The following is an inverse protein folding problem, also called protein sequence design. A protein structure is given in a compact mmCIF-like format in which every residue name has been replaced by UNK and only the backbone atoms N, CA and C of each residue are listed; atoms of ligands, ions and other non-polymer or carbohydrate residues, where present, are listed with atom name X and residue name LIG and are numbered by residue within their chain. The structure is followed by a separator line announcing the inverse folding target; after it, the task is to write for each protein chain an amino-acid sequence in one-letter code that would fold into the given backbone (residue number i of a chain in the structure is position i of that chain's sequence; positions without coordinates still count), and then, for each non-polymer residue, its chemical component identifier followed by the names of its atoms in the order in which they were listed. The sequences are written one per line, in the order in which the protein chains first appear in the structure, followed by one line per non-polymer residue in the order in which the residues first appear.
data_IF_573153053033
#
_entry.id   IF_573153053033
#
_cell.length_a   1.000
_cell.length_b   1.000
_cell.length_c   1.000
_cell.angle_alpha   90.00
_cell.angle_beta   90.00
_cell.angle_gamma   90.00
#
_symmetry.space_group_name_H-M   'P 1'
#
loop_
_entity.id
_entity.type
_entity.pdbx_description
1 polymer ?
#
# COMPACT_ATOMS: atom_id res chain seq x y z
N UNK A 1 -12.29 -27.60 4.05
CA UNK A 1 -11.63 -27.29 4.00
C UNK A 1 -10.77 -27.19 3.68
N UNK A 2 -10.56 -26.56 3.21
CA UNK A 2 -10.30 -26.30 3.85
C UNK A 2 -9.18 -25.91 2.98
N UNK A 3 -9.79 -26.16 2.86
CA UNK A 3 -8.57 -25.67 3.02
C UNK A 3 -8.18 -24.70 2.61
N UNK A 4 -8.40 -24.50 2.73
CA UNK A 4 -7.68 -23.61 2.70
C UNK A 4 -6.83 -23.53 2.66
N UNK A 5 -7.77 -22.81 2.99
CA UNK A 5 -6.26 -22.41 3.38
C UNK A 5 -5.36 -22.68 3.08
N UNK A 6 -4.99 -22.73 2.77
CA UNK A 6 -3.78 -23.09 1.96
C UNK A 6 -3.62 -22.18 1.29
N UNK A 7 -3.78 -20.67 1.39
CA UNK A 7 -2.89 -19.40 0.94
C UNK A 7 -1.89 -19.55 1.68
N UNK A 8 -0.51 -19.48 1.11
CA UNK A 8 0.68 -19.24 1.14
C UNK A 8 0.79 -17.61 1.95
N UNK A 9 1.42 -17.40 3.06
CA UNK A 9 1.36 -16.65 3.42
C UNK A 9 2.57 -14.90 3.02
N UNK A 10 2.18 -14.35 2.81
CA UNK A 10 2.79 -12.93 2.15
C UNK A 10 4.01 -12.69 2.92
N UNK A 11 4.90 -11.76 2.99
CA UNK A 11 5.49 -11.33 3.62
C UNK A 11 4.68 -10.11 4.53
N UNK A 12 4.29 -9.14 3.81
CA UNK A 12 3.62 -8.32 4.46
C UNK A 12 2.98 -9.52 5.98
N UNK A 13 2.04 -11.05 5.62
CA UNK A 13 1.60 -11.03 6.83
C UNK A 13 2.13 -11.51 7.66
N UNK A 14 3.52 -11.75 7.66
CA UNK A 14 4.76 -12.87 8.28
C UNK A 14 5.05 -11.58 9.33
N UNK A 15 5.55 -10.34 8.18
CA UNK A 15 5.86 -9.18 9.07
C UNK A 15 4.31 -8.74 10.42
N UNK A 16 3.77 -8.66 9.95
CA UNK A 16 2.44 -8.52 10.73
C UNK A 16 2.51 -9.14 12.41
N UNK A 17 2.37 -10.49 11.76
CA UNK A 17 2.04 -11.81 12.90
C UNK A 17 3.48 -11.50 13.42
N UNK A 18 4.81 -11.39 13.21
CA UNK A 18 6.07 -11.22 13.91
C UNK A 18 5.54 -9.95 14.88
N UNK A 19 5.08 -8.99 15.00
CA UNK A 19 5.36 -7.46 15.55
C UNK A 19 4.11 -7.70 16.30
N UNK A 20 2.89 -8.75 15.73
CA UNK A 20 2.17 -8.82 16.97
C UNK A 20 0.81 -8.24 16.62
N UNK A 21 0.87 -7.37 15.14
CA UNK A 21 -0.30 -6.61 15.13
C UNK A 21 -1.53 -7.24 14.60
N UNK A 22 -2.69 -6.78 15.18
CA UNK A 22 -3.97 -7.51 14.29
C UNK A 22 -4.22 -6.86 13.06
N UNK A 23 -4.63 -7.35 12.18
CA UNK A 23 -5.05 -7.53 11.14
C UNK A 23 -5.77 -8.79 10.16
N UNK A 24 -7.00 -8.93 9.24
CA UNK A 24 -7.75 -9.53 8.56
C UNK A 24 -7.45 -9.64 7.46
N UNK A 25 -7.57 -10.69 6.91
CA UNK A 25 -7.33 -10.68 5.29
C UNK A 25 -8.75 -11.42 4.61
N UNK A 26 -8.65 -10.71 3.28
CA UNK A 26 -9.48 -10.82 2.20
C UNK A 26 -9.05 -11.13 1.28
N UNK A 27 -9.35 -12.43 0.93
CA UNK A 27 -8.75 -12.84 -0.17
C UNK A 27 -10.08 -13.26 -1.57
N UNK A 28 -9.84 -12.48 -3.07
CA UNK A 28 -10.80 -12.64 -4.16
C UNK A 28 -9.69 -13.23 -5.28
N UNK A 29 -11.04 -13.63 -6.03
CA UNK A 29 -10.28 -14.22 -7.61
C UNK A 29 -9.47 -13.15 -7.98
N UNK A 30 -8.62 -13.37 -8.67
CA UNK A 30 -7.44 -12.24 -9.21
C UNK A 30 -6.18 -12.72 -9.98
N UNK A 31 -6.29 -13.70 -11.20
CA UNK A 31 -4.93 -13.66 -11.62
C UNK A 31 -4.33 -12.73 -12.78
N UNK A 32 -4.39 -11.89 -12.64
CA UNK A 32 -4.08 -10.65 -13.60
C UNK A 32 -4.18 -9.08 -12.88
N UNK A 33 -2.91 -8.06 -13.08
CA UNK A 33 -3.64 -6.91 -12.75
C UNK A 33 -4.85 -6.04 -12.76
N UNK A 34 -5.52 -5.55 -11.94
CA UNK A 34 -6.66 -4.72 -11.70
C UNK A 34 -6.33 -3.76 -10.71
N UNK A 35 -6.64 -2.61 -10.93
CA UNK A 35 -6.12 -1.17 -10.44
C UNK A 35 -7.58 -0.96 -9.59
N UNK A 36 -6.86 -0.14 -7.78
CA UNK A 36 -7.60 -0.36 -7.27
C UNK A 36 -9.25 0.00 -7.16
N UNK A 37 -9.70 0.86 -8.10
CA UNK A 37 -11.18 1.29 -8.26
C UNK A 37 -11.51 0.59 -9.05
N UNK A 38 -11.32 -0.32 -9.42
CA UNK A 38 -12.03 -1.72 -10.07
C UNK A 38 -12.33 -2.59 -9.54
N UNK A 39 -11.29 -3.28 -8.45
CA UNK A 39 -11.35 -3.84 -7.56
C UNK A 39 -12.28 -3.23 -6.09
N UNK A 40 -11.92 -2.04 -5.84
CA UNK A 40 -12.76 -1.57 -5.06
C UNK A 40 -14.69 -1.70 -5.40
N UNK A 41 -14.74 -1.39 -6.86
CA UNK A 41 -16.15 -1.88 -6.94
C UNK A 41 -16.60 -3.26 -7.19
N UNK A 42 -15.57 -4.19 -7.84
CA UNK A 42 -15.95 -5.68 -7.73
C UNK A 42 -16.43 -5.76 -6.00
N UNK A 43 -15.60 -5.86 -5.08
CA UNK A 43 -15.71 -5.58 -3.72
C UNK A 43 -16.68 -4.90 -2.95
N UNK A 44 -17.38 -4.69 -3.79
CA UNK A 44 -18.54 -3.41 -3.14
C UNK A 44 -17.78 -2.64 -1.69
N UNK A 45 -16.58 -2.09 -2.01
CA UNK A 45 -15.55 -1.62 -0.66
C UNK A 45 -15.79 -0.07 -0.96
N UNK A 46 -15.97 0.96 0.03
CA UNK A 46 -15.74 2.46 -0.06
C UNK A 46 -14.82 2.59 -0.66
N UNK A 47 -14.39 3.59 -2.03
CA UNK A 47 -12.79 4.41 -2.48
C UNK A 47 -12.02 4.57 -0.78
N UNK A 48 -12.97 5.57 -0.53
CA UNK A 48 -12.11 6.26 0.24
C UNK A 48 -11.80 5.45 1.91
N UNK A 49 -11.68 4.25 1.73
CA UNK A 49 -11.11 3.37 2.68
C UNK A 49 -10.23 2.39 2.32
N UNK A 50 -10.54 2.33 1.02
CA UNK A 50 -9.45 1.60 -0.07
C UNK A 50 -8.44 1.88 -0.74
N UNK A 51 -7.04 1.79 -0.16
CA UNK A 51 -5.83 2.40 -0.17
C UNK A 51 -5.24 1.57 -1.36
N UNK A 52 -4.23 2.73 -2.23
CA UNK A 52 -3.25 1.75 -2.99
C UNK A 52 -1.87 2.34 -2.77
N UNK A 53 -0.75 1.47 -3.58
CA UNK A 53 0.32 1.99 -3.09
C UNK A 53 1.12 2.30 -3.96
N UNK A 54 1.60 3.03 -4.35
CA UNK A 54 2.50 4.44 -5.32
C UNK A 54 4.18 4.01 -4.85
N UNK A 55 4.87 3.66 -5.33
CA UNK A 55 6.61 3.73 -5.09
C UNK A 55 6.75 4.79 -6.21
N UNK A 56 7.64 5.64 -5.84
CA UNK A 56 8.30 7.13 -6.47
C UNK A 56 9.72 7.22 -6.50
N UNK A 57 10.64 7.60 -7.41
CA UNK A 57 12.29 7.65 -6.59
C UNK A 57 11.71 9.56 -6.86
N UNK A 58 12.75 9.79 -5.92
CA UNK A 58 12.75 11.47 -5.64
C UNK A 58 14.09 11.39 -6.36
N UNK A 59 14.51 12.86 -6.84
CA UNK A 59 15.65 13.80 -7.67
C UNK A 59 17.21 13.18 -6.92
N UNK A 60 16.73 12.80 -5.46
CA UNK A 60 18.12 12.33 -4.44
C UNK A 60 18.37 10.73 -4.90
N UNK A 61 17.52 10.37 -5.88
CA UNK A 61 17.59 8.67 -6.38
C UNK A 61 17.10 7.82 -5.55
N UNK A 62 16.71 8.29 -3.97
CA UNK A 62 16.15 7.51 -2.85
C UNK A 62 14.31 7.43 -3.09
N UNK A 63 14.09 6.13 -2.67
CA UNK A 63 12.48 5.47 -2.93
C UNK A 63 11.82 6.23 -2.03
N UNK A 64 10.50 6.77 -2.33
CA UNK A 64 9.56 7.14 -1.05
C UNK A 64 8.14 5.89 -1.70
N UNK A 65 7.61 5.28 -0.66
CA UNK A 65 6.46 4.62 -0.92
C UNK A 65 5.21 5.75 -0.16
N UNK A 66 3.55 5.90 -0.98
CA UNK A 66 3.02 6.33 -0.80
C UNK A 66 1.79 5.94 -0.69
N UNK A 67 0.62 5.99 0.07
CA UNK A 67 -0.47 4.83 0.49
C UNK A 67 -1.56 6.13 0.31
N UNK A 68 -2.84 6.25 -0.90
CA UNK A 68 -3.15 6.88 -0.64
C UNK A 68 -5.04 6.30 -1.67
N UNK A 69 -5.97 6.99 -0.85
CA UNK A 69 -7.45 5.99 -1.85
C UNK A 69 -7.01 5.89 -3.06
N UNK A 70 -8.06 4.76 -3.28
CA UNK A 70 -7.85 4.58 -4.70
C UNK A 70 -8.21 5.09 -5.79
N UNK A 71 -8.92 6.15 -5.74
CA UNK A 71 -9.60 7.35 -6.48
C UNK A 71 -9.38 8.69 -6.83
N UNK A 72 -8.08 8.84 -5.93
CA UNK A 72 -7.52 10.23 -5.55
C UNK A 72 -6.08 10.00 -6.75
N UNK A 73 -5.53 11.05 -6.90
CA UNK A 73 -4.27 10.99 -7.56
C UNK A 73 -3.21 12.04 -7.02
N UNK A 74 -1.90 11.21 -6.41
CA UNK A 74 -1.10 12.15 -6.20
C UNK A 74 -0.95 13.58 -6.48
N UNK A 75 -0.79 14.29 -5.52
CA UNK A 75 0.11 15.52 -5.87
C UNK A 75 1.37 15.72 -5.95
N UNK A 76 1.96 15.86 -6.46
CA UNK A 76 3.34 15.55 -6.93
C UNK A 76 4.27 16.92 -5.93
N UNK A 77 3.61 17.65 -6.59
CA UNK A 77 4.56 19.06 -5.28
C UNK A 77 4.12 18.79 -3.52
N UNK A 78 3.02 18.49 -3.23
CA UNK A 78 2.94 17.75 -1.96
C UNK A 78 3.98 17.09 -1.49
N UNK A 79 3.59 16.09 -2.58
CA UNK A 79 4.20 14.73 -1.90
C UNK A 79 5.98 14.83 -1.95
N UNK A 80 6.14 15.50 -2.92
CA UNK A 80 8.20 15.61 -3.10
C UNK A 80 8.59 16.66 -1.33
N UNK A 81 7.35 17.71 -1.26
CA UNK A 81 7.65 18.69 -0.03
C UNK A 81 7.81 17.97 1.54
N UNK A 82 6.78 16.86 1.23
CA UNK A 82 6.89 15.67 2.15
C UNK A 82 7.86 15.25 2.85
N UNK A 83 8.51 14.55 1.87
CA UNK A 83 9.55 13.55 1.59
C UNK A 83 10.98 14.19 1.58
N UNK A 84 10.62 15.78 1.81
CA UNK A 84 11.80 16.66 1.00
C UNK A 84 12.86 16.74 0.06
N UNK A 85 12.03 16.15 -1.05
CA UNK A 85 12.58 16.01 -2.44
C UNK A 85 12.23 17.22 -3.53
N UNK A 86 13.03 17.29 -4.46
CA UNK A 86 13.11 18.50 -5.24
C UNK A 86 11.83 18.24 -6.30
N UNK A 87 11.70 17.16 -6.33
CA UNK A 87 10.90 16.43 -8.14
C UNK A 87 10.79 14.46 -7.34
N UNK A 88 9.70 14.21 -7.88
CA UNK A 88 9.58 12.80 -7.85
C UNK A 88 8.81 12.61 -9.04
N UNK A 89 8.93 11.42 -9.55
CA UNK A 89 8.67 10.60 -10.90
C UNK A 89 8.33 9.23 -10.03
N UNK A 90 7.14 8.43 -10.66
CA UNK A 90 6.72 7.42 -10.48
C UNK A 90 7.81 6.31 -10.78
N UNK A 91 8.02 5.10 -10.20
CA UNK A 91 9.17 4.08 -10.64
C UNK A 91 8.50 3.27 -11.48
N UNK A 92 9.13 3.02 -12.87
CA UNK A 92 8.28 1.90 -13.72
C UNK A 92 8.01 0.42 -13.58
N UNK A 93 7.08 0.45 -14.35
CA UNK A 93 6.36 -1.03 -14.17
C UNK A 93 7.83 -2.20 -14.12
N UNK A 94 8.15 -1.99 -14.44
CA UNK A 94 9.18 -3.28 -14.81
C UNK A 94 9.81 -3.13 -13.95
N UNK A 95 10.22 -2.14 -12.55
CA UNK A 95 11.24 -2.17 -11.52
C UNK A 95 10.50 -2.15 -10.38
N UNK A 96 9.51 -2.13 -10.74
CA UNK A 96 8.83 -2.14 -8.70
C UNK A 96 8.83 -3.53 -8.40
N UNK A 97 9.28 -4.84 -8.63
CA UNK A 97 9.53 -5.94 -8.20
C UNK A 97 10.74 -6.13 -7.74
N UNK A 98 11.88 -5.54 -7.90
CA UNK A 98 13.22 -5.18 -7.74
C UNK A 98 13.37 -3.81 -6.96
N UNK A 99 12.75 -3.22 -6.83
CA UNK A 99 12.83 -1.78 -5.68
C UNK A 99 12.12 -2.64 -4.52
N UNK A 100 10.60 -3.65 -4.41
CA UNK A 100 9.91 -3.71 -3.82
C UNK A 100 9.92 -5.14 -3.12
N UNK A 101 10.34 -6.27 -3.81
CA UNK A 101 9.90 -7.44 -3.67
C UNK A 101 8.63 -7.91 -3.82
N UNK A 102 7.71 -6.63 -4.41
CA UNK A 102 6.04 -7.46 -4.82
C UNK A 102 5.95 -7.27 -6.28
N UNK A 103 4.82 -7.94 -6.57
CA UNK A 103 4.38 -7.71 -8.10
C UNK A 103 3.98 -6.46 -8.35
N UNK A 104 3.31 -5.82 -9.40
CA UNK A 104 2.40 -4.99 -9.88
C UNK A 104 1.05 -5.43 -9.46
N UNK A 105 0.34 -4.74 -8.65
CA UNK A 105 -0.85 -5.29 -7.96
C UNK A 105 -0.93 -6.06 -6.61
N UNK A 106 -0.11 -6.37 -6.29
CA UNK A 106 0.27 -7.21 -5.17
C UNK A 106 1.30 -6.43 -4.13
N UNK A 107 2.02 -5.21 -4.57
CA UNK A 107 2.52 -3.72 -4.08
C UNK A 107 2.27 -3.20 -2.85
N UNK A 108 2.44 -3.45 -1.78
CA UNK A 108 1.99 -3.07 -0.52
C UNK A 108 3.21 -2.50 0.38
N UNK A 109 3.24 -1.40 1.30
CA UNK A 109 3.75 -0.59 1.83
C UNK A 109 4.76 -1.94 3.11
N UNK A 110 3.74 -2.27 3.29
CA UNK A 110 4.48 -3.50 4.27
C UNK A 110 5.50 -4.64 3.40
N UNK A 111 6.38 -4.99 4.82
CA UNK A 111 7.38 -5.45 4.20
C UNK A 111 7.73 -5.69 3.28
N UNK A 112 8.35 -4.59 2.67
CA UNK A 112 8.89 -4.06 1.18
C UNK A 112 10.70 -4.85 1.85
N UNK A 113 11.35 -4.71 0.40
CA UNK A 113 12.38 -5.64 0.41
C UNK A 113 13.30 -4.78 1.08
N UNK A 114 13.60 -3.20 1.77
CA UNK A 114 14.18 -2.28 2.59
C UNK A 114 12.84 -1.71 2.84
N UNK A 115 13.53 -0.72 3.96
CA UNK A 115 12.39 0.26 4.48
C UNK A 115 12.47 1.41 4.48
N UNK A 116 11.89 1.58 3.26
CA UNK A 116 11.44 2.95 2.30
C UNK A 116 11.10 4.29 2.87
N UNK A 117 10.95 5.42 3.11
CA UNK A 117 10.46 6.47 3.48
C UNK A 117 8.81 6.49 3.56
N UNK A 118 7.98 6.28 4.15
CA UNK A 118 6.74 5.68 3.98
C UNK A 118 5.42 6.86 3.90
N UNK A 119 4.46 7.50 3.43
CA UNK A 119 3.70 8.55 3.94
C UNK A 119 2.10 8.11 3.64
N UNK A 120 1.34 7.83 4.42
CA UNK A 120 -0.14 7.73 5.01
C UNK A 120 -0.40 8.75 4.50
N UNK A 121 -1.79 8.76 3.23
CA UNK A 121 -2.41 10.03 2.98
C UNK A 121 -3.48 10.62 4.50
N UNK A 122 -3.49 11.07 5.22
CA UNK A 122 -4.12 11.27 6.19
C UNK A 122 -5.59 11.18 6.77
N UNK A 123 -6.22 11.15 5.58
CA UNK A 123 -7.65 10.79 5.32
C UNK A 123 -7.72 9.22 6.15
N UNK A 124 -6.58 8.67 6.07
CA UNK A 124 -6.39 7.18 6.53
C UNK A 124 -7.04 7.26 7.83
N UNK A 125 -6.80 8.49 8.83
CA UNK A 125 -6.94 8.38 10.41
C UNK A 125 -8.21 8.23 10.60
N UNK A 126 -9.21 8.51 10.25
CA UNK A 126 -10.90 8.78 10.45
C UNK A 126 -11.31 7.54 10.24
N UNK A 127 -10.85 6.50 9.77
CA UNK A 127 -11.07 5.06 9.77
C UNK A 127 -10.89 4.49 10.95
N UNK A 128 -11.42 3.42 11.17
CA UNK A 128 -11.24 2.11 12.10
C UNK A 128 -10.23 1.69 11.65
N UNK A 129 -10.37 1.11 10.43
CA UNK A 129 -9.73 0.26 9.24
C UNK A 129 -9.61 0.48 7.88
N UNK A 130 -8.29 -0.11 7.43
CA UNK A 130 -8.31 0.33 6.14
C UNK A 130 -7.72 -0.42 5.68
N UNK A 131 -7.70 -0.83 4.09
CA UNK A 131 -7.67 -1.96 3.63
C UNK A 131 -6.76 -1.63 2.32
N UNK A 132 -5.81 -2.49 2.62
CA UNK A 132 -4.60 -2.02 1.35
C UNK A 132 -4.21 -3.69 0.80
N UNK A 133 -3.12 -3.32 0.01
CA UNK A 133 -2.54 -4.82 -0.62
C UNK A 133 -2.08 -5.75 0.06
N UNK A 134 -2.24 -6.93 0.23
CA UNK A 134 -1.67 -8.06 1.08
C UNK A 134 -0.46 -8.93 0.90
N UNK A 135 -0.08 -8.22 -0.47
CA UNK A 135 1.29 -8.54 -1.05
C UNK A 135 1.16 -9.50 -1.96
N UNK A 136 0.14 -10.11 -2.56
CA UNK A 136 -0.20 -10.30 -3.78
C UNK A 136 -1.14 -10.06 -4.61
N UNK A 137 -1.48 -10.91 -5.54
CA UNK A 137 -2.89 -10.30 -6.54
C UNK A 137 -4.22 -11.55 -5.82
N UNK A 138 -5.19 -10.62 -5.81
CA UNK A 138 -6.33 -11.19 -4.87
C UNK A 138 -6.27 -11.29 -3.35
N UNK A 139 -5.47 -10.57 -3.06
CA UNK A 139 -5.43 -10.51 -1.40
C UNK A 139 -5.39 -9.41 -1.40
N UNK A 140 -5.99 -8.94 0.13
CA UNK A 140 -5.94 -7.53 0.83
C UNK A 140 -5.78 -7.80 2.35
N UNK A 141 -5.67 -6.82 2.79
CA UNK A 141 -5.11 -7.03 4.46
C UNK A 141 -5.65 -5.49 4.84
N UNK A 142 -6.75 -5.65 5.71
CA UNK A 142 -7.63 -4.92 6.82
C UNK A 142 -6.62 -4.58 7.85
N UNK A 143 -6.36 -3.18 8.26
CA UNK A 143 -5.48 -2.87 9.20
C UNK A 143 -5.77 -1.67 9.98
N UNK A 144 -5.54 -1.37 11.08
CA UNK A 144 -5.90 -0.11 11.71
C UNK A 144 -4.77 0.77 11.20
N UNK A 145 -5.32 1.97 10.90
CA UNK A 145 -4.24 3.13 10.54
C UNK A 145 -2.71 3.21 11.25
N UNK A 146 -2.74 3.45 12.95
CA UNK A 146 -1.67 3.93 13.53
C UNK A 146 -1.20 2.10 13.52
N UNK A 147 -1.52 1.24 13.11
CA UNK A 147 -1.02 0.17 12.94
C UNK A 147 -0.03 -0.27 11.67
N UNK A 148 -0.78 0.46 11.37
CA UNK A 148 0.11 0.35 9.72
C UNK A 148 1.45 1.55 9.88
N UNK A 149 0.80 3.05 10.27
CA UNK A 149 2.03 3.64 10.26
C UNK A 149 2.98 2.88 11.39
N UNK A 150 2.69 2.37 12.23
CA UNK A 150 4.05 1.42 13.19
C UNK A 150 4.26 0.62 12.81
N UNK A 151 3.73 -0.13 11.57
CA UNK A 151 4.82 -1.25 11.18
C UNK A 151 5.60 -0.46 9.91
N UNK A 152 4.97 0.06 9.14
CA UNK A 152 5.89 0.61 8.48
C UNK A 152 6.84 1.54 8.39
N UNK A 153 6.70 2.18 10.08
CA UNK A 153 7.56 3.27 10.38
C UNK A 153 7.06 5.04 9.59
N UNK A 154 6.25 4.86 9.27
CA UNK A 154 5.75 5.82 8.00
C UNK A 154 5.20 7.23 8.99
N UNK A 155 4.69 7.94 8.65
CA UNK A 155 4.29 9.14 9.01
C UNK A 155 2.94 9.44 8.03
N UNK A 156 2.00 10.67 8.33
CA UNK A 156 0.93 10.67 7.80
C UNK A 156 0.81 12.19 7.06
N UNK A 157 0.16 12.38 6.31
CA UNK A 157 -0.08 13.76 5.71
C UNK A 157 -0.61 14.30 4.48
N UNK A 158 -1.47 15.35 3.68
CA UNK A 158 -2.01 15.46 2.83
C UNK A 158 -1.31 15.26 1.64
N UNK A 159 -1.46 14.37 0.93
CA UNK A 159 -0.08 14.17 -0.53
C UNK A 159 -1.14 13.86 -1.83
N UNK A 160 -2.89 13.98 -1.55
CA UNK A 160 -3.27 14.24 -2.57
C UNK A 160 -3.58 15.20 -3.61
N UNK A 161 -4.27 15.89 -4.58
CA UNK A 161 -4.64 16.63 -5.53
C UNK A 161 -6.04 17.16 -4.70
N UNK A 162 -6.03 18.87 -4.64
CA UNK A 162 -6.83 19.00 -4.27
C UNK A 162 -8.17 18.95 -5.08
#
# INVERSE_FOLDING_TARGET
MAKKEKTAKTNAMRILEKNKIPFTVNTYDCQEFIDGVHIADFLHQPYEQSFKTLVMQGKSKEYHVFVLPVDKEVDLKKAARVVNEKSLEMVHVKDIQSVTGYIRGGCTAIGMKKQYDTVLHESALQFDQIIVSGGKLGTQILIAPSDFLEVTKGKSADIIVS
#
